data_IF_117340857752
#
_entry.id   IF_117340857752
#
_cell.length_a   1.000
_cell.length_b   1.000
_cell.length_c   1.000
_cell.angle_alpha   90.00
_cell.angle_beta   90.00
_cell.angle_gamma   90.00
#
_symmetry.space_group_name_H-M   'P 1'
#
loop_
_entity.id
_entity.type
_entity.pdbx_description
1 polymer ?
#
# COMPACT_ATOMS: atom_id res chain seq x y z
N UNK A 1 -25.45 20.71 -32.83
CA UNK A 1 -24.86 20.87 -31.33
C UNK A 1 -24.47 19.40 -31.33
N UNK A 2 -22.94 18.86 -31.28
CA UNK A 2 -22.55 17.34 -31.31
C UNK A 2 -22.10 17.09 -29.79
N UNK A 3 -22.87 16.41 -28.87
CA UNK A 3 -22.24 16.35 -27.87
C UNK A 3 -21.33 15.88 -27.48
N UNK A 4 -20.33 16.40 -27.18
CA UNK A 4 -19.10 16.00 -26.47
C UNK A 4 -19.26 15.20 -24.99
N UNK A 5 -19.22 13.34 -25.17
CA UNK A 5 -19.00 12.34 -24.11
C UNK A 5 -17.49 12.57 -23.54
N UNK A 6 -17.03 12.73 -22.50
CA UNK A 6 -16.34 12.80 -21.85
C UNK A 6 -15.33 11.65 -21.43
N UNK A 7 -14.87 10.55 -21.95
CA UNK A 7 -14.74 9.86 -21.73
C UNK A 7 -14.03 9.11 -20.81
N UNK A 8 -14.70 8.03 -19.51
CA UNK A 8 -14.19 7.97 -18.65
C UNK A 8 -12.33 7.25 -18.47
N UNK A 9 -11.89 7.41 -17.11
CA UNK A 9 -10.69 7.16 -16.94
C UNK A 9 -10.66 5.32 -17.35
N UNK A 10 -11.70 4.60 -17.00
CA UNK A 10 -11.48 3.08 -17.32
C UNK A 10 -11.40 2.98 -18.83
N UNK A 11 -12.49 3.66 -19.89
CA UNK A 11 -12.50 3.58 -21.39
C UNK A 11 -11.52 3.28 -21.85
N UNK A 12 -10.62 5.15 -21.12
CA UNK A 12 -9.25 5.02 -21.43
C UNK A 12 -8.03 4.13 -21.38
N UNK A 13 -8.76 3.58 -20.29
CA UNK A 13 -7.13 1.97 -19.98
C UNK A 13 -7.82 1.19 -21.16
N UNK A 14 -8.90 0.54 -21.48
CA UNK A 14 -9.31 -0.16 -21.99
C UNK A 14 -8.58 -0.02 -23.55
N UNK A 15 -8.90 1.40 -24.68
CA UNK A 15 -8.67 1.33 -25.07
C UNK A 15 -7.05 1.72 -25.65
N UNK A 16 -6.24 2.06 -24.45
CA UNK A 16 -4.64 1.67 -23.82
C UNK A 16 -4.17 0.60 -24.60
N UNK A 17 -4.95 -0.90 -23.51
CA UNK A 17 -4.97 -1.94 -23.56
C UNK A 17 -4.77 -2.61 -24.82
N UNK A 18 -5.75 -2.23 -25.82
CA UNK A 18 -6.25 -2.52 -27.00
C UNK A 18 -4.57 -1.46 -28.17
N UNK A 19 -4.61 -0.82 -27.88
CA UNK A 19 -3.37 -0.30 -28.55
C UNK A 19 -1.74 -0.77 -27.97
N UNK A 20 -1.52 -0.90 -27.03
CA UNK A 20 -0.62 -1.89 -26.34
C UNK A 20 -0.24 -3.12 -26.99
N UNK A 21 -1.64 -3.83 -27.15
CA UNK A 21 -1.96 -5.43 -27.44
C UNK A 21 -1.54 -5.34 -28.81
N UNK A 22 -2.05 -4.00 -29.72
CA UNK A 22 -2.45 -4.19 -31.32
C UNK A 22 -0.90 -3.79 -31.83
N UNK A 23 -0.64 -2.65 -31.47
CA UNK A 23 1.20 -2.13 -31.54
C UNK A 23 2.12 -2.40 -31.41
N UNK A 24 1.97 -2.76 -30.02
CA UNK A 24 3.56 -3.11 -28.80
C UNK A 24 3.58 -4.79 -29.33
N UNK A 25 2.38 -5.64 -29.68
CA UNK A 25 2.11 -7.25 -29.59
C UNK A 25 1.93 -7.35 -27.95
N UNK A 26 1.78 -6.43 -27.58
CA UNK A 26 1.72 -6.67 -26.16
C UNK A 26 1.13 -8.10 -25.64
N UNK A 27 1.82 -9.30 -25.53
CA UNK A 27 1.35 -10.58 -24.70
C UNK A 27 1.49 -10.60 -23.43
N UNK A 28 0.47 -10.28 -22.24
CA UNK A 28 0.43 -10.68 -21.11
C UNK A 28 -0.07 -11.83 -20.39
N UNK A 29 0.35 -12.28 -19.73
CA UNK A 29 -0.60 -13.40 -18.96
C UNK A 29 -0.60 -13.31 -17.09
N UNK A 30 -1.35 -14.08 -16.85
CA UNK A 30 -1.44 -13.62 -14.99
C UNK A 30 -0.78 -15.50 -14.88
N UNK A 31 0.11 -15.14 -13.33
CA UNK A 31 0.45 -16.45 -13.33
C UNK A 31 0.65 -16.23 -11.17
N UNK A 32 0.09 -17.54 -11.30
CA UNK A 32 0.46 -17.82 -9.54
C UNK A 32 1.59 -17.67 -9.03
N UNK A 33 2.71 -16.74 -8.91
CA UNK A 33 3.71 -16.71 -8.09
C UNK A 33 4.42 -16.24 -6.64
N UNK A 34 4.97 -17.21 -6.29
CA UNK A 34 5.48 -17.11 -5.22
C UNK A 34 6.63 -15.70 -4.51
N UNK A 35 6.04 -14.64 -3.97
CA UNK A 35 7.13 -13.69 -3.90
C UNK A 35 8.13 -13.70 -2.23
N UNK A 36 8.90 -13.35 -2.44
CA UNK A 36 9.58 -13.18 -0.62
C UNK A 36 9.02 -11.69 -0.32
N UNK A 37 7.79 -11.80 0.84
CA UNK A 37 6.98 -11.03 1.73
C UNK A 37 7.21 -11.28 2.83
N UNK A 38 5.97 -10.78 3.53
CA UNK A 38 5.57 -10.64 4.49
C UNK A 38 4.15 -11.10 5.08
N UNK A 39 4.16 -11.70 5.95
CA UNK A 39 2.53 -11.94 6.44
C UNK A 39 2.55 -11.39 8.49
N UNK A 40 1.44 -10.06 8.02
CA UNK A 40 0.67 -9.47 9.24
C UNK A 40 0.00 -10.33 9.88
N UNK A 41 0.91 -11.04 11.37
CA UNK A 41 -0.04 -12.01 11.84
C UNK A 41 -0.05 -10.94 13.51
N UNK A 42 -1.20 -11.17 14.11
CA UNK A 42 -1.16 -10.96 15.42
C UNK A 42 -0.38 -11.63 16.53
N UNK A 43 0.72 -10.55 16.77
CA UNK A 43 1.82 -10.80 17.71
C UNK A 43 0.94 -11.79 18.96
N UNK A 44 2.18 -12.38 19.83
CA UNK A 44 1.97 -13.55 21.28
C UNK A 44 1.31 -11.92 22.29
N UNK A 45 1.08 -11.24 22.66
CA UNK A 45 1.06 -9.80 23.15
C UNK A 45 -0.56 -9.69 22.68
N UNK A 46 -1.54 -10.16 22.06
CA UNK A 46 -2.46 -9.99 21.59
C UNK A 46 -3.03 -8.54 20.76
N UNK A 47 -3.80 -8.28 20.15
CA UNK A 47 -3.83 -7.48 19.19
C UNK A 47 -4.46 -6.08 19.82
N UNK A 48 -3.47 -4.88 19.86
CA UNK A 48 -3.00 -3.53 20.77
C UNK A 48 -3.54 -2.08 20.01
N UNK A 49 -4.51 -2.90 18.97
CA UNK A 49 -4.74 -1.55 17.95
C UNK A 49 -6.49 -1.30 18.76
N UNK A 50 -6.37 0.21 18.71
CA UNK A 50 -7.83 0.76 19.15
C UNK A 50 -8.61 0.28 18.28
N UNK A 51 -9.94 -0.64 18.48
CA UNK A 51 -10.88 -0.25 17.53
C UNK A 51 -11.74 1.13 17.45
N UNK A 52 -11.28 1.29 16.32
CA UNK A 52 -12.49 2.51 15.87
C UNK A 52 -13.26 2.92 16.41
N UNK A 53 -14.30 3.43 18.02
CA UNK A 53 -15.31 3.29 18.39
C UNK A 53 -16.37 3.91 17.15
N UNK A 54 -17.62 3.28 16.99
CA UNK A 54 -17.83 3.67 16.07
C UNK A 54 -18.83 5.03 16.07
N UNK A 55 -18.35 5.65 15.72
CA UNK A 55 -19.28 6.88 16.11
C UNK A 55 -20.19 7.32 14.79
N UNK A 56 -21.40 6.35 15.45
CA UNK A 56 -22.68 6.23 14.61
C UNK A 56 -22.98 7.29 13.85
N UNK A 57 -22.22 8.05 13.15
CA UNK A 57 -21.95 9.41 12.04
C UNK A 57 -21.06 8.90 11.42
N UNK A 58 -21.12 8.07 9.86
CA UNK A 58 -20.24 8.13 9.57
C UNK A 58 -19.92 9.44 8.06
N UNK A 59 -20.15 10.52 8.93
CA UNK A 59 -19.78 11.72 8.61
C UNK A 59 -19.18 12.40 9.65
N UNK A 60 -18.36 13.57 9.17
CA UNK A 60 -17.84 15.02 10.06
C UNK A 60 -18.36 16.24 9.31
N UNK A 61 -19.00 16.79 10.74
CA UNK A 61 -19.13 18.24 10.31
C UNK A 61 -18.11 19.22 9.82
N UNK A 62 -17.85 19.54 8.71
CA UNK A 62 -16.91 20.68 8.52
C UNK A 62 -17.74 21.60 8.28
N UNK A 63 -17.34 23.04 8.95
CA UNK A 63 -17.87 24.42 8.82
C UNK A 63 -18.12 24.79 7.54
N UNK A 64 -19.40 25.10 7.11
CA UNK A 64 -19.24 25.56 5.56
C UNK A 64 -19.42 24.75 4.44
N UNK A 65 -19.33 23.09 5.22
CA UNK A 65 -19.93 22.42 3.75
C UNK A 65 -20.86 21.56 4.00
N UNK A 66 -20.94 21.35 5.84
CA UNK A 66 -22.07 20.22 6.33
C UNK A 66 -21.58 19.45 6.52
N UNK A 67 -22.27 17.70 6.65
CA UNK A 67 -21.74 16.44 6.98
C UNK A 67 -21.63 15.92 5.86
N UNK A 68 -19.57 15.51 5.91
CA UNK A 68 -19.07 14.53 4.93
C UNK A 68 -18.61 13.64 5.47
N UNK A 69 -18.43 12.36 4.14
CA UNK A 69 -18.75 11.15 4.91
C UNK A 69 -17.11 11.08 5.61
N UNK A 70 -16.42 9.94 6.89
CA UNK A 70 -15.84 10.15 7.47
C UNK A 70 -15.18 8.92 6.72
N UNK A 71 -13.94 9.92 5.88
CA UNK A 71 -13.27 8.38 5.10
C UNK A 71 -11.96 8.15 6.00
N UNK A 72 -11.55 7.37 5.88
CA UNK A 72 -10.32 6.72 6.22
C UNK A 72 -9.09 7.06 6.25
N UNK A 73 -8.66 7.65 7.42
CA UNK A 73 -7.53 8.52 6.67
C UNK A 73 -6.32 7.81 7.53
N UNK A 74 -5.56 7.82 7.11
CA UNK A 74 -3.64 7.71 6.42
C UNK A 74 -3.13 9.06 6.61
N UNK A 75 -2.66 9.55 7.74
CA UNK A 75 -1.96 10.40 7.60
C UNK A 75 -0.68 10.48 7.84
N UNK A 76 0.62 10.89 7.02
CA UNK A 76 1.73 10.79 7.62
C UNK A 76 2.18 12.64 8.40
N UNK A 77 2.87 12.35 9.35
CA UNK A 77 3.61 14.01 10.21
C UNK A 77 4.93 13.88 10.12
N UNK A 78 5.55 14.25 9.58
CA UNK A 78 6.85 14.43 9.30
C UNK A 78 7.58 14.96 10.68
N UNK A 79 8.64 14.24 11.56
CA UNK A 79 8.88 14.94 12.52
C UNK A 79 10.20 15.76 12.47
N UNK A 80 10.65 16.38 13.45
CA UNK A 80 12.13 17.49 13.43
C UNK A 80 13.34 15.69 13.29
N UNK A 81 14.15 15.98 12.60
CA UNK A 81 14.93 14.47 12.50
C UNK A 81 14.59 13.60 11.75
N UNK A 82 13.88 13.60 10.71
CA UNK A 82 13.02 12.97 9.33
C UNK A 82 12.86 11.88 9.80
N UNK A 83 12.24 11.35 11.15
CA UNK A 83 11.42 10.20 11.50
C UNK A 83 9.64 10.87 11.15
N UNK A 84 9.19 10.07 10.64
CA UNK A 84 7.91 10.12 10.03
C UNK A 84 6.59 9.61 11.46
N UNK A 85 5.63 9.74 11.48
CA UNK A 85 4.65 9.40 12.28
C UNK A 85 3.58 9.07 11.77
N UNK A 86 3.00 8.36 11.32
CA UNK A 86 2.20 7.42 10.27
C UNK A 86 0.86 7.18 11.46
N UNK A 87 -0.45 8.06 11.20
CA UNK A 87 -1.56 8.28 12.22
C UNK A 87 -2.92 7.62 10.80
N UNK A 88 -3.19 6.53 12.05
CA UNK A 88 -4.35 5.32 10.95
C UNK A 88 -5.37 6.49 12.23
N UNK A 89 -6.67 6.61 11.16
CA UNK A 89 -7.90 6.62 11.84
C UNK A 89 -9.06 6.32 11.43
N UNK A 90 -9.62 5.38 11.67
CA UNK A 90 -11.14 4.37 11.17
C UNK A 90 -10.38 3.68 9.87
N UNK A 91 -8.98 3.49 10.05
CA UNK A 91 -8.11 2.72 8.97
C UNK A 91 -8.47 1.32 8.97
N UNK A 92 -8.29 0.43 7.80
CA UNK A 92 -8.47 -0.62 7.66
C UNK A 92 -7.73 -1.60 7.83
N UNK A 93 -7.27 -2.77 8.15
CA UNK A 93 -6.35 -3.84 8.28
C UNK A 93 -5.88 -3.83 7.23
N UNK A 94 -6.20 -3.70 5.74
CA UNK A 94 -5.66 -3.66 4.34
C UNK A 94 -5.38 -2.78 3.84
N UNK A 95 -5.86 -1.34 4.56
CA UNK A 95 -4.77 -0.30 4.26
C UNK A 95 -3.51 -0.25 5.07
N UNK A 96 -3.41 -0.63 6.15
CA UNK A 96 -2.31 -0.45 6.65
C UNK A 96 -0.88 -1.74 5.99
N UNK A 97 -1.55 -3.07 5.53
CA UNK A 97 -1.31 -3.67 5.05
C UNK A 97 -0.62 -3.28 3.46
N UNK A 98 -1.14 -2.46 2.66
CA UNK A 98 -1.15 -1.84 1.85
C UNK A 98 0.16 -0.63 1.85
N UNK A 99 0.19 0.17 2.59
CA UNK A 99 1.07 0.83 3.36
C UNK A 99 2.31 0.53 3.46
N UNK A 100 2.48 -0.86 4.40
CA UNK A 100 3.38 -1.33 4.71
C UNK A 100 3.99 -2.47 3.33
N UNK A 101 3.21 -2.54 2.48
CA UNK A 101 4.02 -3.13 1.49
C UNK A 101 4.94 -2.19 0.81
N UNK A 102 4.24 -0.92 0.48
CA UNK A 102 4.75 0.53 0.12
C UNK A 102 6.24 0.62 0.40
N UNK A 103 5.98 0.61 2.39
CA UNK A 103 6.94 1.44 3.41
C UNK A 103 7.91 0.03 3.12
N UNK A 104 7.60 -1.23 2.97
CA UNK A 104 8.76 -1.97 3.13
C UNK A 104 9.31 -2.76 1.57
N UNK A 105 9.14 -1.87 0.71
CA UNK A 105 9.16 -2.44 -0.40
C UNK A 105 8.66 -3.91 -0.76
N UNK A 106 8.06 -4.55 -0.03
CA UNK A 106 7.63 -6.02 -0.42
C UNK A 106 6.39 -6.19 -0.39
N UNK A 107 5.95 -7.06 -0.58
CA UNK A 107 4.47 -7.37 -0.56
C UNK A 107 3.76 -7.92 0.72
N UNK A 108 2.66 -7.25 1.45
CA UNK A 108 2.60 -7.86 3.08
C UNK A 108 0.87 -8.48 2.45
N UNK A 109 0.90 -9.66 3.29
CA UNK A 109 -0.48 -9.82 3.31
C UNK A 109 -1.08 -10.18 4.57
N UNK A 110 -2.16 -9.47 4.90
CA UNK A 110 -2.82 -9.66 5.87
C UNK A 110 -3.22 -11.42 6.64
N UNK A 111 -2.71 -11.27 7.48
CA UNK A 111 -2.94 -12.94 8.19
C UNK A 111 -3.77 -12.79 9.87
N UNK A 112 -3.90 -11.29 9.94
CA UNK A 112 -4.43 -10.97 11.60
C UNK A 112 -5.84 -11.24 11.52
N UNK A 113 -6.80 -11.50 10.19
CA UNK A 113 -8.16 -11.72 10.32
C UNK A 113 -9.07 -11.42 11.79
N UNK A 114 -8.21 -10.07 11.49
CA UNK A 114 -9.13 -8.70 12.35
C UNK A 114 -9.81 -8.05 11.43
N UNK A 115 -11.36 -8.37 11.64
CA UNK A 115 -12.12 -7.21 11.33
C UNK A 115 -12.82 -5.84 11.91
N UNK A 116 -12.43 -4.72 11.01
CA UNK A 116 -12.96 -3.31 11.69
C UNK A 116 -11.97 -2.27 11.30
N UNK A 117 -12.26 -1.24 11.88
CA UNK A 117 -11.77 0.15 11.78
C UNK A 117 -11.08 -0.01 12.87
N UNK A 118 -9.72 0.65 12.40
CA UNK A 118 -8.99 0.55 13.61
C UNK A 118 -8.09 1.83 13.48
N UNK A 119 -7.54 2.77 15.30
CA UNK A 119 -6.85 3.58 15.40
C UNK A 119 -5.30 3.67 15.35
N UNK A 120 -4.76 4.04 14.90
CA UNK A 120 -3.26 3.36 14.94
C UNK A 120 -2.25 4.04 14.89
N UNK A 121 -1.22 4.56 15.46
CA UNK A 121 -0.21 5.47 15.17
C UNK A 121 1.34 4.33 15.14
N UNK A 122 2.29 4.33 14.01
CA UNK A 122 2.99 3.34 13.70
C UNK A 122 4.20 4.83 13.45
N UNK A 123 5.35 4.90 14.32
CA UNK A 123 6.05 5.21 14.31
C UNK A 123 7.26 4.28 12.91
N UNK A 124 8.22 5.94 12.52
CA UNK A 124 9.04 5.16 11.43
C UNK A 124 10.10 6.06 10.93
N UNK A 125 11.43 5.26 11.36
CA UNK A 125 12.34 6.06 11.21
C UNK A 125 12.51 7.01 9.80
N UNK A 126 13.72 7.75 10.08
CA UNK A 126 14.39 8.41 8.58
C UNK A 126 14.92 7.02 7.74
N UNK A 127 15.60 6.15 8.17
CA UNK A 127 16.18 5.44 7.69
C UNK A 127 15.23 3.91 6.70
N UNK A 128 14.23 3.81 7.51
CA UNK A 128 13.22 2.63 7.34
C UNK A 128 12.37 3.45 6.15
N UNK A 129 12.19 4.65 5.63
CA UNK A 129 11.77 5.48 4.90
C UNK A 129 13.10 5.82 3.64
N UNK A 130 13.75 5.97 3.83
CA UNK A 130 14.95 5.93 2.82
C UNK A 130 15.25 4.32 2.43
N UNK A 131 15.11 3.41 2.96
CA UNK A 131 15.22 2.13 2.41
C UNK A 131 14.05 1.64 2.14
N UNK A 132 12.43 2.08 2.09
CA UNK A 132 11.10 1.52 1.50
C UNK A 132 10.90 2.24 0.54
N UNK A 133 11.65 3.34 0.55
CA UNK A 133 11.57 4.48 -0.87
C UNK A 133 12.64 3.59 -2.34
N UNK A 134 12.94 2.87 -1.54
CA UNK A 134 14.55 2.60 -2.70
C UNK A 134 13.28 1.76 -3.49
N UNK A 135 12.59 1.42 -3.82
CA UNK A 135 11.85 0.76 -4.87
C UNK A 135 11.79 1.74 -6.19
N UNK A 136 11.98 3.44 -6.18
CA UNK A 136 11.76 4.05 -7.19
C UNK A 136 13.51 5.12 -8.10
N UNK A 137 14.42 3.95 -7.48
CA UNK A 137 15.75 4.12 -8.02
C UNK A 137 16.39 2.87 -8.06
N UNK A 138 16.29 2.29 -9.59
CA UNK A 138 16.99 1.50 -10.45
C UNK A 138 18.65 2.03 -10.09
N UNK A 139 19.17 0.48 -9.35
CA UNK A 139 20.79 0.26 -8.83
C UNK A 139 21.16 0.97 -7.06
N UNK A 140 20.28 1.28 -6.46
CA UNK A 140 20.70 1.05 -4.85
C UNK A 140 21.04 -0.66 -4.39
N UNK A 141 22.26 -0.38 -3.76
CA UNK A 141 22.82 -1.80 -3.16
C UNK A 141 22.22 -2.20 -1.99
N UNK A 142 20.74 -3.33 -1.79
CA UNK A 142 20.25 -3.87 -1.25
C UNK A 142 21.24 -4.27 0.62
N UNK A 143 22.10 -3.17 1.44
CA UNK A 143 22.54 -3.21 2.11
C UNK A 143 21.24 -3.58 3.11
N UNK A 144 20.93 -4.67 3.63
CA UNK A 144 19.98 -4.84 4.73
C UNK A 144 20.77 -5.85 6.30
N UNK A 145 21.24 -4.27 6.82
CA UNK A 145 21.35 -4.09 8.14
C UNK A 145 20.92 -3.08 9.21
N UNK A 146 19.59 -3.32 9.08
CA UNK A 146 18.71 -2.27 9.73
C UNK A 146 19.32 -1.87 11.32
N UNK A 147 20.01 -0.46 10.96
CA UNK A 147 20.77 -0.01 12.31
C UNK A 147 19.43 -0.42 13.31
N UNK A 148 19.92 -0.36 14.86
CA UNK A 148 18.90 -0.65 16.15
C UNK A 148 18.17 0.92 16.21
N UNK A 149 17.75 1.61 15.29
CA UNK A 149 17.17 2.77 15.61
C UNK A 149 15.44 2.35 14.90
N UNK A 150 14.33 2.45 15.93
CA UNK A 150 13.13 2.41 16.11
C UNK A 150 13.07 1.64 15.24
N UNK A 151 13.11 0.70 14.60
CA UNK A 151 13.01 -0.53 13.40
C UNK A 151 11.16 -0.26 12.93
N UNK A 152 10.84 -0.35 11.81
CA UNK A 152 9.61 -0.42 12.12
C UNK A 152 8.85 -2.06 12.09
N UNK A 153 9.74 -2.42 12.31
CA UNK A 153 9.14 -4.15 12.91
C UNK A 153 9.14 -4.23 14.13
N UNK A 154 9.74 -3.08 15.10
CA UNK A 154 9.48 -3.14 16.38
C UNK A 154 7.97 -1.99 16.70
N UNK A 155 7.88 -1.28 15.99
CA UNK A 155 6.70 -0.38 16.18
C UNK A 155 5.63 -1.48 16.02
N UNK A 156 5.78 -2.51 14.89
CA UNK A 156 4.50 -3.00 14.67
C UNK A 156 4.35 -3.65 15.71
N UNK A 157 5.30 -4.31 16.65
CA UNK A 157 5.16 -5.39 17.55
C UNK A 157 4.58 -4.26 18.77
N UNK A 158 4.87 -2.92 19.11
CA UNK A 158 4.38 -1.92 19.76
C UNK A 158 2.50 -2.30 19.43
N UNK A 159 2.37 -2.37 18.79
CA UNK A 159 0.69 -2.47 18.07
C UNK A 159 0.43 -3.87 18.52
N UNK A 160 0.89 -4.68 18.95
CA UNK A 160 0.24 -5.77 18.92
C UNK A 160 0.26 -7.31 18.12
N UNK A 161 1.34 -6.54 16.93
CA UNK A 161 0.92 -7.46 15.46
C UNK A 161 2.67 -7.69 15.21
N UNK A 162 2.80 -8.81 14.24
CA UNK A 162 4.02 -8.98 14.28
C UNK A 162 4.28 -9.08 12.44
N UNK A 163 5.19 -9.02 11.62
CA UNK A 163 5.68 -8.98 10.19
C UNK A 163 6.34 -10.56 10.27
N UNK A 164 5.75 -11.97 9.79
CA UNK A 164 6.73 -12.95 9.49
C UNK A 164 7.67 -12.89 8.04
N UNK A 165 8.64 -12.79 7.94
CA UNK A 165 8.70 -13.33 6.75
C UNK A 165 8.54 -14.69 5.78
N UNK A 166 7.62 -14.77 4.80
CA UNK A 166 6.98 -15.90 4.34
C UNK A 166 7.02 -15.53 2.61
N UNK A 167 6.93 -16.27 1.82
CA UNK A 167 6.75 -16.86 0.92
C UNK A 167 5.04 -16.51 0.62
N UNK A 168 5.02 -15.22 -0.27
CA UNK A 168 3.74 -14.77 -0.39
C UNK A 168 3.03 -14.94 -2.13
N UNK A 169 2.14 -16.04 -2.17
CA UNK A 169 1.84 -16.32 -3.66
C UNK A 169 0.97 -14.95 -3.88
N UNK A 170 0.92 -14.56 -5.03
CA UNK A 170 0.73 -13.46 -5.65
C UNK A 170 0.43 -13.12 -6.89
N UNK A 171 -0.90 -12.83 -7.64
CA UNK A 171 -1.14 -12.42 -9.48
C UNK A 171 0.28 -11.96 -9.72
N UNK A 172 0.71 -12.19 -10.27
CA UNK A 172 2.13 -11.59 -10.91
C UNK A 172 1.38 -11.12 -12.65
N UNK A 173 1.56 -10.08 -12.71
CA UNK A 173 1.19 -10.18 -15.08
C UNK A 173 2.94 -10.03 -15.04
N UNK A 174 3.05 -11.19 -16.13
CA UNK A 174 3.85 -11.31 -16.68
C UNK A 174 3.86 -11.26 -18.79
N UNK A 175 5.06 -10.46 -18.56
CA UNK A 175 5.12 -9.74 -20.08
C UNK A 175 5.79 -11.10 -20.98
N UNK A 176 5.00 -11.65 -21.74
CA UNK A 176 5.48 -12.79 -22.56
C UNK A 176 6.24 -11.62 -23.60
N UNK A 177 6.06 -10.94 -24.42
CA UNK A 177 6.18 -10.42 -25.57
C UNK A 177 5.97 -8.78 -25.53
N UNK A 178 6.53 -8.08 -26.22
CA UNK A 178 6.47 -6.60 -26.53
C UNK A 178 7.84 -5.96 -27.11
N UNK A 179 6.86 -5.82 -27.98
CA UNK A 179 7.75 -5.07 -29.40
C UNK A 179 8.09 -3.36 -28.57
N UNK A 180 9.38 -2.96 -28.71
CA UNK A 180 10.01 -1.88 -28.25
C UNK A 180 9.32 -0.93 -29.22
N UNK A 181 8.95 -1.43 -30.45
CA UNK A 181 8.79 -0.07 -32.04
C UNK A 181 7.59 -0.52 -31.96
N UNK A 182 6.04 0.36 -31.84
CA UNK A 182 4.86 -0.12 -32.72
C UNK A 182 5.16 -0.69 -34.13
N UNK A 183 4.38 -1.51 -34.41
CA UNK A 183 3.69 -1.76 -35.72
C UNK A 183 3.47 -0.71 -36.57
N UNK A 184 3.48 -0.67 -37.78
CA UNK A 184 3.31 0.45 -38.89
C UNK A 184 1.81 0.66 -39.15
N UNK A 185 1.67 1.90 -39.25
CA UNK A 185 0.09 2.18 -39.68
C UNK A 185 -0.13 2.07 -41.43
#
# INVERSE_FOLDING_TARGET
>A
MTLWRPITTQQASEMLQTLLAERFQLQIHHEQRDFPGYALVVGAGGLKLFQSVEDTSGTMEMPGVGQIPRQPILRSEFRPGGATRLIGEHATMARLVGQLSIMLGSPVVDLTNAPGNYDFVLEVSQEDMRNGHALRIEGAPANQESTPGVSIFSSIQNLGLKLKAQKVPLDAIVVDQAEKVPVGN
#
